data_IF_102248981712
#
_entry.id   IF_102248981712
#
_cell.length_a   1.000
_cell.length_b   1.000
_cell.length_c   1.000
_cell.angle_alpha   90.00
_cell.angle_beta   90.00
_cell.angle_gamma   90.00
#
_symmetry.space_group_name_H-M   'P 1'
#
loop_
_entity.id
_entity.type
_entity.pdbx_description
1 polymer ?
#
# COMPACT_ATOMS: atom_id res chain seq x y z
N UNK A 1 6.16 5.55 3.01
CA UNK A 1 6.66 6.50 2.30
C UNK A 1 6.84 7.67 2.37
N UNK A 2 6.21 8.68 3.05
CA UNK A 2 7.04 9.95 3.29
C UNK A 2 7.82 10.05 3.86
N UNK A 3 8.68 9.37 4.79
CA UNK A 3 10.16 9.59 4.85
C UNK A 3 11.27 9.36 3.58
N UNK A 4 10.47 8.77 2.93
CA UNK A 4 11.26 8.13 1.60
C UNK A 4 11.48 9.45 0.86
N UNK A 5 10.14 9.74 0.76
CA UNK A 5 10.02 10.78 -0.49
C UNK A 5 10.83 12.00 0.32
N UNK A 6 10.71 12.86 1.73
CA UNK A 6 11.05 13.38 2.59
C UNK A 6 12.41 13.32 2.36
N UNK A 7 13.81 12.25 2.69
CA UNK A 7 14.97 12.08 1.96
C UNK A 7 14.96 12.03 0.80
N UNK A 8 14.32 11.69 -0.33
CA UNK A 8 14.82 11.78 -1.78
C UNK A 8 14.56 13.37 -2.10
N UNK A 9 13.68 13.72 -1.70
CA UNK A 9 13.85 15.57 -2.59
C UNK A 9 15.07 16.24 -1.29
N UNK A 10 15.23 15.79 -0.55
CA UNK A 10 16.54 16.76 0.47
C UNK A 10 17.66 15.75 -0.50
N UNK A 11 17.77 15.15 -1.07
CA UNK A 11 18.96 14.46 -2.04
C UNK A 11 19.16 15.26 -2.85
N UNK A 12 17.86 15.73 -3.56
CA UNK A 12 17.64 16.62 -5.37
C UNK A 12 18.02 17.76 -4.84
N UNK A 13 17.53 18.59 -3.52
CA UNK A 13 17.86 19.80 -3.56
C UNK A 13 19.65 20.43 -3.05
N UNK A 14 20.33 19.07 -2.81
CA UNK A 14 21.67 18.63 -2.26
C UNK A 14 22.41 18.40 -2.99
N UNK A 15 21.68 18.26 -4.19
CA UNK A 15 22.63 17.86 -5.65
C UNK A 15 23.25 16.32 -5.15
N UNK A 16 22.82 15.75 -4.10
CA UNK A 16 23.28 14.34 -3.73
C UNK A 16 22.37 13.06 -4.28
N UNK A 17 21.47 13.40 -5.09
CA UNK A 17 20.51 12.24 -5.00
C UNK A 17 21.56 11.11 -6.19
N UNK A 18 22.24 11.39 -6.82
CA UNK A 18 22.57 10.26 -7.83
C UNK A 18 24.15 9.57 -7.11
N UNK A 19 24.78 10.10 -6.12
CA UNK A 19 25.84 10.08 -5.40
C UNK A 19 25.39 8.77 -4.13
N UNK A 20 24.19 8.51 -3.58
CA UNK A 20 23.47 8.01 -2.71
C UNK A 20 22.32 6.80 -3.26
N UNK A 21 22.20 5.75 -2.52
CA UNK A 21 21.24 4.55 -2.31
C UNK A 21 20.73 4.70 -1.23
N UNK A 22 19.44 4.94 -1.16
CA UNK A 22 18.33 4.85 -0.02
C UNK A 22 17.79 3.52 -0.25
N UNK A 23 17.95 2.81 1.00
CA UNK A 23 17.58 1.26 1.24
C UNK A 23 17.18 1.82 2.39
N UNK A 24 15.66 0.57 2.78
CA UNK A 24 14.66 0.91 3.36
C UNK A 24 14.82 -0.42 4.09
N UNK A 25 14.53 -0.15 5.73
CA UNK A 25 14.13 -1.42 6.59
C UNK A 25 12.97 -0.80 6.96
N UNK A 26 12.50 -1.66 6.95
CA UNK A 26 10.88 -1.55 8.08
C UNK A 26 9.92 -3.49 7.99
N UNK A 27 9.50 -2.74 9.26
CA UNK A 27 8.43 -3.85 9.55
C UNK A 27 6.66 -3.44 8.44
N UNK A 28 6.85 -2.37 8.37
CA UNK A 28 5.51 -1.77 7.36
C UNK A 28 5.92 -2.66 6.25
N UNK A 29 6.60 -2.66 5.64
CA UNK A 29 6.29 -3.44 4.66
C UNK A 29 6.28 -4.48 4.23
N UNK A 30 5.12 -4.85 4.28
CA UNK A 30 3.97 -6.46 4.27
C UNK A 30 4.06 -6.97 2.87
N UNK A 31 3.80 -6.28 2.02
CA UNK A 31 3.31 -6.51 0.40
C UNK A 31 4.03 -6.12 -0.94
N UNK A 32 3.84 -6.92 -2.05
CA UNK A 32 4.26 -6.15 -3.13
C UNK A 32 3.88 -4.35 -3.29
N UNK A 33 2.60 -4.19 -3.10
CA UNK A 33 2.24 -3.27 -3.04
C UNK A 33 2.91 -1.86 -2.82
N UNK A 34 3.44 -2.10 -1.10
CA UNK A 34 4.25 -1.52 -0.46
C UNK A 34 5.41 -1.36 -1.02
N UNK A 35 6.08 -2.34 -1.84
CA UNK A 35 7.71 -2.15 -2.07
C UNK A 35 7.23 -1.64 -3.54
N UNK A 36 6.63 -1.70 -4.29
CA UNK A 36 6.19 -0.74 -5.36
C UNK A 36 6.36 0.27 -5.31
N UNK A 37 5.02 1.18 -3.94
CA UNK A 37 5.42 2.42 -3.92
C UNK A 37 6.32 2.67 -3.46
N UNK A 38 7.26 2.50 -2.23
CA UNK A 38 8.56 2.51 -1.57
C UNK A 38 9.73 2.52 -2.99
N UNK A 39 9.59 1.90 -3.88
CA UNK A 39 10.50 2.24 -5.18
C UNK A 39 10.05 3.46 -6.34
N UNK A 40 8.43 3.60 -6.07
CA UNK A 40 8.37 4.36 -7.08
C UNK A 40 8.34 5.93 -6.23
N UNK A 41 8.85 6.24 -4.76
CA UNK A 41 9.18 7.03 -4.00
C UNK A 41 10.94 7.63 -3.84
N UNK A 42 11.37 7.10 -4.63
CA UNK A 42 13.08 6.49 -4.28
C UNK A 42 13.67 6.12 -3.66
N UNK A 43 12.87 4.61 -3.17
CA UNK A 43 13.99 3.58 -2.56
C UNK A 43 14.98 3.00 -3.55
N UNK A 44 16.06 2.57 -3.55
CA UNK A 44 17.24 1.49 -4.09
C UNK A 44 16.95 0.23 -3.49
N UNK A 45 16.61 0.24 -2.41
CA UNK A 45 16.46 -1.52 -2.25
C UNK A 45 15.37 -1.00 -0.82
N UNK A 46 14.96 -2.70 -0.85
CA UNK A 46 13.58 -2.19 0.38
C UNK A 46 14.12 -4.25 1.16
N UNK A 47 13.80 -3.68 2.18
CA UNK A 47 14.14 -4.68 3.14
C UNK A 47 13.18 -4.97 4.37
N UNK A 48 12.05 -6.29 3.84
CA UNK A 48 10.79 -6.44 4.57
C UNK A 48 10.99 -7.11 6.25
N UNK A 49 11.52 -6.76 7.01
CA UNK A 49 11.70 -6.90 8.10
C UNK A 49 10.43 -7.58 8.80
N UNK A 50 9.45 -7.50 8.85
CA UNK A 50 8.03 -8.19 9.39
C UNK A 50 7.91 -9.38 8.81
N UNK A 51 8.32 -9.57 7.47
CA UNK A 51 8.14 -10.93 7.01
C UNK A 51 9.12 -11.47 7.34
N UNK A 52 10.49 -11.05 7.63
CA UNK A 52 11.29 -11.84 8.28
C UNK A 52 11.13 -12.89 9.35
N UNK A 53 10.41 -11.35 10.27
CA UNK A 53 9.94 -12.11 11.47
C UNK A 53 8.62 -13.28 11.70
N UNK A 54 7.54 -13.17 10.72
CA UNK A 54 6.33 -13.97 10.96
C UNK A 54 6.78 -14.95 10.11
N UNK A 55 7.82 -15.08 9.22
CA UNK A 55 7.92 -16.49 8.42
C UNK A 55 8.62 -17.34 9.03
N UNK A 56 9.64 -17.40 10.14
CA UNK A 56 10.77 -18.33 11.22
C UNK A 56 9.09 -18.75 12.52
N UNK A 57 8.43 -17.47 12.99
CA UNK A 57 7.19 -18.08 14.01
C UNK A 57 6.14 -18.56 13.80
N UNK A 58 5.34 -18.29 12.33
CA UNK A 58 4.40 -18.88 11.93
C UNK A 58 4.52 -20.56 11.24
N UNK A 59 5.87 -20.47 10.27
CA UNK A 59 6.00 -21.58 9.42
C UNK A 59 7.36 -22.30 9.55
N UNK A 60 7.85 -22.25 11.06
CA UNK A 60 8.99 -23.20 11.03
C UNK A 60 9.83 -23.06 10.30
N UNK A 61 9.99 -21.97 9.04
CA UNK A 61 10.99 -22.23 8.00
C UNK A 61 12.25 -21.05 8.37
N UNK A 62 13.47 -21.84 8.11
CA UNK A 62 14.39 -20.87 8.15
C UNK A 62 14.06 -19.42 7.37
N UNK A 63 14.70 -18.00 7.64
CA UNK A 63 14.13 -16.73 7.20
C UNK A 63 15.03 -17.11 5.79
N UNK A 64 15.73 -17.78 5.17
CA UNK A 64 16.47 -17.66 4.24
C UNK A 64 15.49 -18.28 3.04
N UNK A 65 14.71 -19.62 3.49
CA UNK A 65 13.97 -20.00 2.63
C UNK A 65 12.64 -19.06 2.12
N UNK A 66 11.88 -18.66 3.35
CA UNK A 66 11.44 -17.21 3.60
C UNK A 66 11.29 -16.55 2.40
N UNK A 67 12.57 -15.93 3.00
CA UNK A 67 12.58 -14.77 1.70
C UNK A 67 12.87 -15.17 0.59
N UNK A 68 13.82 -15.82 -0.01
CA UNK A 68 13.93 -16.62 -1.29
C UNK A 68 12.82 -16.61 -2.17
N UNK A 69 11.47 -17.31 -1.38
CA UNK A 69 10.08 -17.22 -1.77
C UNK A 69 9.28 -15.98 -1.42
N UNK A 70 9.26 -15.34 -0.77
CA UNK A 70 8.97 -14.03 -1.29
C UNK A 70 9.27 -12.89 -1.70
N UNK A 71 10.77 -12.71 -1.63
CA UNK A 71 11.49 -11.94 -3.01
C UNK A 71 11.18 -12.55 -4.54
N UNK A 72 10.94 -13.65 -5.13
CA UNK A 72 10.60 -14.10 -6.25
C UNK A 72 9.17 -13.78 -6.81
N UNK A 73 8.21 -13.82 -5.58
CA UNK A 73 6.49 -13.37 -5.74
C UNK A 73 6.61 -11.48 -5.75
N UNK A 74 7.63 -10.93 -4.72
CA UNK A 74 7.62 -9.47 -5.03
C UNK A 74 7.93 -9.14 -6.11
N UNK A 75 9.12 -9.75 -6.80
CA UNK A 75 9.83 -9.50 -8.12
C UNK A 75 8.57 -9.92 -9.26
N UNK A 76 8.07 -10.93 -9.18
CA UNK A 76 6.54 -11.54 -10.36
C UNK A 76 5.61 -9.95 -10.19
N UNK A 77 5.48 -10.44 -8.62
CA UNK A 77 4.32 -8.80 -8.71
C UNK A 77 4.80 -7.06 -9.24
N UNK A 78 6.04 -6.66 -8.65
CA UNK A 78 6.66 -5.99 -9.09
C UNK A 78 6.54 -5.59 -11.04
N UNK A 79 6.98 -6.92 -11.39
CA UNK A 79 7.25 -7.29 -13.11
C UNK A 79 5.57 -5.90 -13.46
N UNK A 80 4.53 -7.17 -12.98
CA UNK A 80 3.20 -6.82 -13.17
C UNK A 80 2.73 -5.38 -13.05
N UNK A 81 3.26 -5.04 -12.22
CA UNK A 81 2.74 -3.46 -11.35
C UNK A 81 3.38 -2.65 -12.66
N UNK A 82 4.69 -2.85 -12.95
CA UNK A 82 5.46 -2.29 -14.25
C UNK A 82 5.04 -2.33 -15.54
N UNK A 83 4.56 -3.41 -15.94
CA UNK A 83 3.92 -4.05 -17.06
C UNK A 83 2.66 -3.08 -17.21
N UNK A 84 1.55 -3.35 -16.22
CA UNK A 84 0.11 -2.43 -16.04
C UNK A 84 0.65 -0.65 -16.75
N UNK A 85 1.42 -0.47 -16.24
CA UNK A 85 2.13 1.23 -16.23
C UNK A 85 3.01 1.09 -17.65
N UNK A 86 3.49 0.21 -18.43
CA UNK A 86 4.36 0.34 -19.20
C UNK A 86 5.68 0.86 -19.34
N UNK A 87 6.43 0.02 -18.03
CA UNK A 87 7.91 0.72 -18.05
C UNK A 87 8.36 -0.63 -17.49
N UNK A 88 9.71 -0.72 -18.33
CA UNK A 88 10.24 -1.93 -18.46
C UNK A 88 11.44 -1.78 -17.48
N UNK A 89 12.12 -0.69 -17.33
CA UNK A 89 12.96 -0.37 -16.00
C UNK A 89 12.40 -0.14 -14.90
N UNK A 90 13.09 -0.15 -13.27
CA UNK A 90 12.79 0.62 -12.60
C UNK A 90 13.72 1.90 -12.57
N UNK A 91 14.76 2.15 -13.00
CA UNK A 91 14.82 3.29 -12.86
C UNK A 91 13.81 4.39 -13.37
N UNK A 92 13.15 4.24 -14.57
CA UNK A 92 12.09 5.03 -15.26
C UNK A 92 10.72 5.15 -14.06
N UNK A 93 10.59 3.63 -13.25
CA UNK A 93 9.69 3.56 -12.24
C UNK A 93 9.71 4.62 -11.30
N UNK A 94 11.32 4.60 -10.64
CA UNK A 94 11.02 6.12 -9.45
C UNK A 94 10.85 6.98 -10.11
N UNK A 95 10.08 7.93 -9.34
CA UNK A 95 10.02 9.15 -9.43
C UNK A 95 9.01 9.60 -10.65
N UNK A 96 8.18 8.61 -10.90
CA UNK A 96 6.84 8.53 -11.90
C UNK A 96 5.72 9.07 -10.76
N UNK A 97 4.97 9.78 -11.98
CA UNK A 97 3.97 10.95 -11.48
C UNK A 97 2.61 9.91 -11.61
N UNK A 98 2.83 8.50 -11.69
CA UNK A 98 1.77 8.11 -11.68
C UNK A 98 1.22 7.01 -10.25
N UNK A 99 1.34 7.82 -9.47
CA UNK A 99 0.45 7.78 -7.98
C UNK A 99 0.21 8.82 -7.61
N UNK A 100 -1.06 8.57 -7.17
CA UNK A 100 -2.21 9.29 -6.70
C UNK A 100 -2.55 9.16 -5.00
N UNK A 101 -2.29 9.98 -4.54
CA UNK A 101 -2.18 10.12 -3.26
C UNK A 101 -3.76 10.90 -2.26
N UNK A 102 -4.58 9.78 -2.82
CA UNK A 102 -5.75 9.92 -3.05
C UNK A 102 -7.18 10.10 -1.32
N UNK A 103 -5.68 10.45 -0.32
CA UNK A 103 -5.64 10.03 1.09
C UNK A 103 -5.28 11.12 1.73
N UNK A 104 -4.19 11.86 1.51
CA UNK A 104 -3.53 12.93 1.46
C UNK A 104 -3.74 14.03 1.40
N UNK A 105 -3.90 15.28 2.05
CA UNK A 105 -4.04 16.57 1.54
C UNK A 105 -2.75 17.18 0.77
N UNK A 106 -2.56 17.04 -0.53
CA UNK A 106 -1.50 17.98 -1.30
C UNK A 106 -1.07 19.21 -0.94
N UNK A 107 -2.07 19.88 -0.87
CA UNK A 107 -2.02 21.66 -0.26
C UNK A 107 -1.49 21.95 1.05
N UNK A 108 -1.23 20.48 1.89
CA UNK A 108 -0.56 20.64 3.19
C UNK A 108 0.88 20.74 2.88
N UNK A 109 1.48 22.50 3.95
CA UNK A 109 3.00 22.50 3.56
C UNK A 109 3.89 21.61 3.34
N UNK A 110 3.91 20.56 4.55
CA UNK A 110 4.68 19.27 4.24
C UNK A 110 4.73 18.65 3.14
N UNK A 111 3.52 18.02 2.51
CA UNK A 111 2.85 17.52 1.49
C UNK A 111 3.16 17.77 0.39
N UNK A 112 2.88 19.07 0.11
CA UNK A 112 3.19 20.02 -0.96
C UNK A 112 5.10 19.93 -1.38
N UNK A 113 5.89 20.22 -0.14
CA UNK A 113 7.15 19.71 -0.31
C UNK A 113 8.16 18.31 -0.53
N UNK A 114 7.33 17.69 -0.44
CA UNK A 114 8.14 16.03 0.08
C UNK A 114 7.30 15.38 -1.65
N UNK A 115 6.31 15.70 -1.69
CA UNK A 115 5.42 15.41 -3.16
C UNK A 115 5.18 15.91 -4.03
N UNK A 116 6.16 16.61 -4.56
CA UNK A 116 5.79 17.35 -5.33
C UNK A 116 5.38 17.02 -7.17
N UNK A 117 4.22 18.17 -7.74
CA UNK A 117 3.63 17.40 -8.84
C UNK A 117 3.04 15.74 -8.51
N UNK A 118 2.12 16.05 -7.25
CA UNK A 118 1.21 14.96 -7.12
C UNK A 118 0.16 15.82 -6.48
N UNK A 119 -1.34 15.59 -7.31
CA UNK A 119 -2.20 16.36 -6.75
C UNK A 119 -3.59 14.99 -6.09
N UNK A 120 -3.88 15.67 -5.47
CA UNK A 120 -4.97 14.79 -4.46
C UNK A 120 -6.26 15.17 -5.30
N UNK A 121 -6.88 14.78 -6.34
CA UNK A 121 -8.69 15.49 -6.61
C UNK A 121 -9.58 15.45 -5.38
N UNK A 122 -9.21 14.39 -4.53
CA UNK A 122 -10.47 14.37 -3.30
C UNK A 122 -10.10 14.91 -2.11
N UNK A 123 -8.69 15.67 -1.75
CA UNK A 123 -8.32 16.06 -0.67
C UNK A 123 -7.79 15.31 0.38
N UNK A 124 -8.08 14.69 1.34
CA UNK A 124 -7.32 14.08 2.21
C UNK A 124 -7.05 14.21 3.75
N UNK A 125 -6.13 14.22 4.54
CA UNK A 125 -5.74 14.68 5.56
C UNK A 125 -4.62 15.32 5.76
N UNK A 126 -3.72 16.05 6.41
CA UNK A 126 -2.85 17.05 6.41
C UNK A 126 -1.52 16.29 7.19
N UNK A 127 -0.32 16.40 7.59
CA UNK A 127 0.64 15.85 7.90
C UNK A 127 0.20 15.83 9.64
N UNK A 128 -0.22 16.29 10.27
CA UNK A 128 -0.53 16.68 11.58
C UNK A 128 -1.59 15.77 12.02
N UNK A 129 -2.84 15.27 11.22
CA UNK A 129 -3.58 13.86 11.10
C UNK A 129 -2.37 12.71 11.42
N UNK A 130 -2.00 13.01 10.56
CA UNK A 130 -1.09 11.12 10.00
C UNK A 130 0.06 11.39 10.95
N UNK A 131 0.39 11.91 11.65
CA UNK A 131 1.51 12.04 12.53
C UNK A 131 0.29 11.27 14.30
N UNK A 132 -0.70 12.11 13.86
CA UNK A 132 -1.31 11.52 15.53
C UNK A 132 -1.96 10.35 15.20
N UNK A 133 -2.37 9.99 13.97
CA UNK A 133 -2.94 8.28 14.02
C UNK A 133 -1.62 7.61 14.31
N UNK A 134 -0.43 7.93 13.53
CA UNK A 134 0.43 6.84 13.31
C UNK A 134 1.35 6.41 15.46
N UNK A 135 1.01 7.98 15.96
CA UNK A 135 1.18 7.88 17.42
C UNK A 135 0.53 6.88 17.92
N UNK A 136 -0.77 7.48 17.61
CA UNK A 136 -2.00 5.85 18.39
C UNK A 136 -2.11 4.93 18.24
N UNK A 137 -1.85 5.01 16.55
CA UNK A 137 -1.08 3.13 16.44
C UNK A 137 0.19 2.54 17.16
N UNK A 138 1.19 3.35 17.55
CA UNK A 138 2.44 3.18 17.89
C UNK A 138 1.76 2.74 19.43
N UNK A 139 0.96 3.83 19.99
CA UNK A 139 0.36 3.57 21.58
C UNK A 139 -0.20 2.38 21.60
N UNK A 140 -0.95 1.92 20.81
CA UNK A 140 -2.02 0.28 20.67
C UNK A 140 -1.09 -0.53 20.41
N UNK A 141 0.03 -0.92 19.80
CA UNK A 141 0.98 -1.47 19.67
C UNK A 141 2.11 -1.91 20.93
N UNK A 142 1.80 -0.81 21.69
CA UNK A 142 2.74 -1.13 22.88
C UNK A 142 1.94 -1.49 24.38
N UNK A 143 0.89 -1.36 23.87
CA UNK A 143 -0.21 -1.74 24.94
C UNK A 143 -0.94 -3.07 24.43
N UNK A 144 -0.32 -3.38 23.73
CA UNK A 144 -1.01 -4.98 23.00
C UNK A 144 0.31 -6.12 23.50
N UNK A 145 -0.35 -7.22 24.56
CA UNK A 145 -0.01 -8.22 24.83
C UNK A 145 0.08 -8.91 24.33
N UNK A 146 -0.29 -9.63 23.16
CA UNK A 146 -0.41 -10.40 21.97
C UNK A 146 -0.61 -9.82 20.95
N UNK A 147 0.41 -10.47 19.75
CA UNK A 147 0.12 -9.85 18.78
C UNK A 147 -0.97 -10.40 17.78
N UNK A 148 -2.00 -11.26 17.84
CA UNK A 148 -2.77 -12.15 17.45
C UNK A 148 -3.79 -11.23 17.92
N UNK A 149 -4.12 -9.48 18.38
CA UNK A 149 -4.93 -8.42 19.02
C UNK A 149 -4.57 -7.79 17.93
N UNK A 150 -3.93 -7.45 16.91
CA UNK A 150 -3.62 -6.46 16.11
C UNK A 150 -4.33 -6.70 15.10
N UNK A 151 -5.38 -6.00 14.51
CA UNK A 151 -6.07 -6.46 13.75
C UNK A 151 -5.58 -5.92 12.20
N UNK A 152 -5.58 -6.78 11.68
CA UNK A 152 -5.45 -6.66 9.98
C UNK A 152 -5.89 -6.05 9.22
N UNK A 153 -5.57 -4.33 9.01
CA UNK A 153 -6.23 -3.60 8.58
C UNK A 153 -5.53 -3.48 7.06
N UNK A 154 -6.43 -2.28 5.97
CA UNK A 154 -5.90 -2.42 4.56
C UNK A 154 -5.78 -3.45 3.96
N UNK A 155 -6.50 -4.65 4.33
CA UNK A 155 -6.38 -5.78 3.53
C UNK A 155 -7.78 -5.84 2.21
N UNK A 156 -7.97 -5.02 1.15
CA UNK A 156 -8.80 -4.76 0.20
C UNK A 156 -9.18 -5.93 -0.77
N UNK A 157 -8.93 -7.62 -0.24
CA UNK A 157 -9.30 -7.97 -0.77
C UNK A 157 -10.06 -9.52 -0.14
N UNK A 158 -11.37 -9.29 -0.69
CA UNK A 158 -12.46 -9.81 -0.38
C UNK A 158 -12.19 -11.44 0.08
N UNK A 159 -12.29 -11.57 1.33
CA UNK A 159 -12.62 -13.29 1.93
C UNK A 159 -13.54 -13.60 2.54
N UNK A 160 -13.92 -15.04 2.30
CA UNK A 160 -14.95 -15.41 3.15
C UNK A 160 -15.35 -15.03 4.67
N UNK A 161 -14.24 -14.96 5.33
CA UNK A 161 -14.52 -14.56 6.81
C UNK A 161 -14.04 -12.72 6.72
N UNK A 162 -14.17 -12.01 6.15
CA UNK A 162 -13.88 -10.84 5.79
C UNK A 162 -14.80 -10.02 5.67
N UNK A 163 -14.10 -8.60 5.11
CA UNK A 163 -15.67 -7.62 4.88
C UNK A 163 -15.77 -8.08 3.26
N UNK A 164 -16.83 -7.77 3.03
CA UNK A 164 -17.24 -7.93 1.49
C UNK A 164 -17.54 -6.85 0.98
N UNK A 165 -17.22 -6.76 -0.32
CA UNK A 165 -17.07 -5.62 -1.36
C UNK A 165 -18.15 -5.35 -2.53
N UNK A 166 -18.78 -4.45 -2.50
CA UNK A 166 -20.08 -4.49 -3.10
C UNK A 166 -20.17 -4.84 -4.68
N UNK A 167 -18.41 -4.60 -5.20
CA UNK A 167 -18.25 -5.39 -6.65
C UNK A 167 -17.83 -6.32 -6.75
N UNK A 168 -17.70 -7.38 -5.38
CA UNK A 168 -17.02 -8.72 -5.12
C UNK A 168 -17.31 -9.74 -6.29
N UNK A 169 -16.57 -10.30 -6.15
CA UNK A 169 -16.75 -11.89 -7.48
C UNK A 169 -18.81 -12.42 -7.00
N UNK A 170 -18.63 -12.44 -5.88
CA UNK A 170 -20.08 -13.19 -5.62
C UNK A 170 -21.21 -12.15 -6.19
N UNK A 171 -21.29 -10.81 -5.52
CA UNK A 171 -21.99 -9.75 -6.26
C UNK A 171 -22.10 -9.78 -8.14
N UNK A 172 -20.81 -10.09 -8.14
CA UNK A 172 -20.83 -9.80 -9.89
C UNK A 172 -20.97 -10.89 -10.74
N UNK A 173 -20.72 -12.27 -10.26
CA UNK A 173 -21.47 -13.64 -10.60
C UNK A 173 -23.20 -13.35 -10.24
N UNK A 174 -24.10 -12.78 -9.28
CA UNK A 174 -24.69 -13.09 -9.19
C UNK A 174 -25.60 -11.78 -10.22
N UNK A 175 -25.10 -11.19 -10.76
CA UNK A 175 -25.53 -10.16 -11.58
C UNK A 175 -25.65 -11.09 -12.88
N UNK A 176 -24.70 -11.79 -13.27
CA UNK A 176 -24.37 -12.40 -14.67
C UNK A 176 -25.41 -13.51 -14.61
N UNK A 177 -25.88 -14.05 -13.60
CA UNK A 177 -26.85 -15.65 -13.78
C UNK A 177 -27.97 -14.63 -13.19
N UNK A 178 -28.38 -13.68 -13.64
CA UNK A 178 -29.86 -12.86 -13.43
C UNK A 178 -30.61 -12.99 -14.13
N UNK A 179 -31.92 -13.69 -13.84
CA UNK A 179 -32.89 -12.92 -15.58
C UNK A 179 -33.52 -11.52 -14.92
N UNK A 180 -34.29 -11.56 -15.92
CA UNK A 180 -34.94 -9.43 -16.26
C UNK A 180 -35.31 -9.53 -14.58
N UNK A 181 -36.08 -10.28 -14.28
CA UNK A 181 -36.72 -9.80 -13.10
C UNK A 181 -36.16 -9.78 -11.67
N UNK A 182 -34.83 -10.76 -11.38
CA UNK A 182 -34.10 -10.69 -10.59
C UNK A 182 -33.06 -9.41 -10.95
N UNK A 183 -33.12 -8.94 -11.74
CA UNK A 183 -31.78 -7.95 -12.40
C UNK A 183 -32.38 -6.24 -11.46
N UNK A 184 -33.97 -6.48 -11.59
CA UNK A 184 -34.33 -5.30 -11.25
C UNK A 184 -34.74 -5.36 -9.57
N UNK A 185 -34.88 -6.13 -8.81
CA UNK A 185 -34.93 -6.55 -7.41
C UNK A 185 -33.70 -6.42 -7.13
N UNK A 186 -32.61 -7.00 -7.49
CA UNK A 186 -30.61 -6.95 -6.77
C UNK A 186 -30.77 -5.21 -7.34
N UNK A 187 -30.93 -4.74 -8.36
CA UNK A 187 -30.29 -3.34 -8.10
C UNK A 187 -30.84 -2.31 -7.93
N UNK A 188 -32.38 -2.71 -7.27
CA UNK A 188 -33.20 -1.86 -6.14
C UNK A 188 -32.54 -2.42 -4.91
N UNK A 189 -32.08 -2.85 -4.70
CA UNK A 189 -31.83 -3.57 -2.87
C UNK A 189 -30.14 -3.28 -2.72
N UNK A 190 -29.01 -2.71 -3.40
CA UNK A 190 -27.78 -2.91 -3.60
C UNK A 190 -27.86 -1.05 -3.85
N UNK A 191 -28.43 -0.46 -5.19
CA UNK A 191 -28.10 0.81 -5.05
C UNK A 191 -28.68 1.72 -4.07
N UNK A 192 -29.80 1.55 -4.14
CA UNK A 192 -30.44 2.20 -2.78
C UNK A 192 -30.25 2.36 -1.28
N UNK A 193 -29.34 0.97 -1.10
CA UNK A 193 -28.64 0.91 0.57
C UNK A 193 -27.69 2.26 0.52
N UNK A 194 -28.03 3.09 1.45
CA UNK A 194 -27.31 4.05 1.76
C UNK A 194 -25.49 3.46 2.15
N UNK A 195 -24.97 3.73 1.89
CA UNK A 195 -23.38 3.61 1.68
C UNK A 195 -23.02 3.83 3.52
N UNK A 196 -22.78 3.20 4.50
CA UNK A 196 -22.55 3.84 5.31
C UNK A 196 -20.69 3.63 6.06
#
# INVERSE_FOLDING_TARGET
IIMISAINQRLIEAGQRFNVSIIIESGQISSSHHIACALGFGASAVYPLSIQMRAEEKWGKSWEQAFKKFSKAASKSLMKTMGKVGLCTVESYSGGEFFEPNFLDTNDKIFAKYFPNMDSPCGGVGFNQVAKTSSAWHQKALECDDMSDIPILGLFKERSEGAGHSFGVTAVRGFVDLTEERLESVSYTHLTLPTR
#
